data_IF_577269619023
#
_entry.id   IF_577269619023
#
_cell.length_a   1.000
_cell.length_b   1.000
_cell.length_c   1.000
_cell.angle_alpha   90.00
_cell.angle_beta   90.00
_cell.angle_gamma   90.00
#
_symmetry.space_group_name_H-M   'P 1'
#
loop_
_entity.id
_entity.type
_entity.pdbx_description
1 polymer ?
#
# COMPACT_ATOMS: atom_id res chain seq x y z
N UNK A 1 21.72 -3.12 2.16
CA UNK A 1 20.62 -2.76 3.22
C UNK A 1 19.43 -2.57 2.52
N UNK A 2 18.51 -2.97 2.53
CA UNK A 2 17.15 -2.57 1.32
C UNK A 2 15.91 -1.27 2.05
N UNK A 3 15.79 -0.58 1.83
CA UNK A 3 15.41 0.38 2.32
C UNK A 3 13.88 0.03 3.30
N UNK A 4 13.48 0.05 4.38
CA UNK A 4 12.43 -0.36 5.37
C UNK A 4 11.19 0.19 4.96
N UNK A 5 10.05 -0.55 4.07
CA UNK A 5 8.62 -0.20 3.99
C UNK A 5 8.27 -1.10 5.14
N UNK A 6 7.47 0.11 6.08
CA UNK A 6 6.82 -0.83 7.60
C UNK A 6 5.19 -0.08 7.09
N UNK A 7 4.74 -1.04 7.34
CA UNK A 7 3.36 -0.60 7.69
C UNK A 7 3.60 -0.26 9.17
N UNK A 8 2.26 0.46 9.30
CA UNK A 8 2.07 1.44 10.87
C UNK A 8 0.93 0.44 11.15
N UNK A 9 1.07 -0.58 12.18
CA UNK A 9 0.32 -1.58 12.72
C UNK A 9 -0.86 -0.78 13.73
N UNK A 10 -2.01 -1.76 13.37
CA UNK A 10 -3.20 -0.96 14.27
C UNK A 10 -3.92 -1.87 15.47
N UNK A 11 -3.42 -3.11 16.14
CA UNK A 11 -3.26 -3.97 17.20
C UNK A 11 -3.69 -3.23 18.17
N UNK A 12 -3.60 -4.57 19.27
CA UNK A 12 -4.13 -3.98 20.49
C UNK A 12 -2.75 -4.33 21.06
N UNK A 13 -1.24 -4.68 20.69
CA UNK A 13 0.01 -4.32 21.06
C UNK A 13 0.49 -3.03 20.89
N UNK A 14 -0.05 -2.08 19.63
CA UNK A 14 0.10 -0.88 19.38
C UNK A 14 -0.77 0.43 19.69
N UNK A 15 -2.07 0.00 19.88
CA UNK A 15 -3.05 0.70 20.33
C UNK A 15 -4.01 0.45 21.34
N UNK A 16 -4.03 0.68 22.52
CA UNK A 16 -5.04 0.60 23.34
C UNK A 16 -6.19 0.83 22.93
N UNK A 17 -6.83 1.63 21.95
CA UNK A 17 -8.05 1.63 21.22
C UNK A 17 -8.61 0.01 20.86
N UNK A 18 -7.52 -0.23 20.00
CA UNK A 18 -7.33 -1.29 18.89
C UNK A 18 -7.78 -2.47 20.22
N UNK A 19 -6.44 -1.97 21.43
CA UNK A 19 -6.71 -3.50 22.15
C UNK A 19 -8.28 -3.73 23.04
N UNK A 20 -8.86 -2.39 23.50
CA UNK A 20 -10.29 -2.50 23.59
C UNK A 20 -11.34 -2.84 22.80
N UNK A 21 -11.07 -2.74 21.46
CA UNK A 21 -12.41 -2.89 20.98
C UNK A 21 -11.78 -4.48 20.14
N UNK A 22 -10.76 -5.42 20.35
CA UNK A 22 -10.14 -6.37 20.50
C UNK A 22 -11.11 -7.53 21.70
N UNK A 23 -10.78 -7.05 22.51
CA UNK A 23 -11.25 -7.68 23.84
C UNK A 23 -12.95 -7.43 23.71
N UNK A 24 -13.36 -6.32 22.94
CA UNK A 24 -14.56 -6.13 22.97
C UNK A 24 -14.96 -7.21 21.90
N UNK A 25 -14.53 -7.81 21.08
CA UNK A 25 -15.07 -8.40 20.02
C UNK A 25 -14.70 -10.17 20.41
N UNK A 26 -13.85 -10.24 21.33
CA UNK A 26 -13.54 -11.82 21.86
C UNK A 26 -14.97 -12.02 22.69
N UNK A 27 -16.06 -11.06 23.18
CA UNK A 27 -16.75 -11.15 24.09
C UNK A 27 -18.00 -10.89 23.07
N UNK A 28 -17.96 -10.58 22.49
CA UNK A 28 -19.31 -10.01 21.27
C UNK A 28 -18.79 -10.45 19.88
N UNK A 29 -18.76 -11.20 19.45
CA UNK A 29 -18.39 -11.84 17.46
C UNK A 29 -18.91 -11.07 16.82
N UNK A 30 -20.66 -10.79 17.53
CA UNK A 30 -21.18 -10.04 16.22
C UNK A 30 -21.21 -8.98 15.81
N UNK A 31 -20.65 -7.87 16.54
CA UNK A 31 -20.21 -6.66 16.97
C UNK A 31 -19.44 -6.10 16.10
N UNK A 32 -18.69 -7.04 15.23
CA UNK A 32 -17.55 -6.64 14.36
C UNK A 32 -18.39 -6.27 12.81
N UNK A 33 -18.96 -5.57 13.07
CA UNK A 33 -18.90 -4.53 11.16
C UNK A 33 -17.78 -3.39 11.37
N UNK A 34 -17.96 -3.60 9.62
CA UNK A 34 -17.20 -2.91 9.45
C UNK A 34 -18.00 -1.10 8.59
N UNK A 35 -17.89 -0.23 9.16
CA UNK A 35 -18.39 1.18 8.92
C UNK A 35 -18.55 1.62 7.97
N UNK A 36 -17.48 1.51 6.88
CA UNK A 36 -17.48 1.78 5.23
C UNK A 36 -16.70 3.21 5.32
N UNK A 37 -16.83 3.60 4.39
CA UNK A 37 -16.39 5.36 3.84
C UNK A 37 -16.85 6.38 4.83
N UNK A 38 -18.04 6.74 4.93
CA UNK A 38 -18.10 8.02 6.23
C UNK A 38 -17.63 7.74 7.33
N UNK A 39 -17.49 6.89 8.10
CA UNK A 39 -16.89 6.49 9.50
C UNK A 39 -15.55 6.66 9.30
N UNK A 40 -14.88 6.32 8.15
CA UNK A 40 -13.35 6.60 7.79
C UNK A 40 -13.48 7.72 7.97
N UNK A 41 -13.52 8.59 7.14
CA UNK A 41 -13.79 10.31 6.47
C UNK A 41 -13.84 10.18 8.11
N UNK A 42 -14.77 10.33 8.87
CA UNK A 42 -14.82 11.09 10.43
C UNK A 42 -14.01 10.37 11.86
N UNK A 43 -13.26 9.09 11.24
CA UNK A 43 -11.99 8.72 11.81
C UNK A 43 -10.94 9.83 11.53
N UNK A 44 -10.60 9.97 10.45
CA UNK A 44 -9.28 11.15 10.16
C UNK A 44 -9.26 12.59 10.55
N UNK A 45 -10.67 12.93 9.68
CA UNK A 45 -10.87 14.33 10.32
C UNK A 45 -10.77 14.36 11.94
N UNK A 46 -11.35 13.72 12.93
CA UNK A 46 -11.48 13.41 14.18
C UNK A 46 -9.50 13.29 14.50
N UNK A 47 -8.89 12.34 14.01
CA UNK A 47 -7.70 12.62 14.09
C UNK A 47 -6.64 13.99 13.47
N UNK A 48 -7.36 14.44 12.47
CA UNK A 48 -6.92 15.81 11.96
C UNK A 48 -6.76 17.00 13.24
N UNK A 49 -8.15 17.20 13.71
CA UNK A 49 -8.55 17.90 14.71
C UNK A 49 -6.94 17.69 15.90
N UNK A 50 -6.81 16.34 16.51
CA UNK A 50 -6.38 16.20 17.69
C UNK A 50 -4.61 16.63 17.43
N UNK A 51 -4.67 16.56 15.73
CA UNK A 51 -3.12 16.93 15.40
C UNK A 51 -2.86 18.23 14.67
N UNK A 52 -3.87 19.18 14.81
CA UNK A 52 -3.87 20.52 13.82
C UNK A 52 -4.05 20.83 15.65
N UNK A 53 -4.96 21.05 16.91
CA UNK A 53 -5.57 21.56 17.95
C UNK A 53 -5.68 22.53 17.34
N UNK A 54 -4.92 23.48 18.55
CA UNK A 54 -5.29 25.07 17.99
C UNK A 54 -4.34 25.68 17.49
N UNK A 55 -3.75 24.72 16.59
CA UNK A 55 -2.26 25.48 15.69
C UNK A 55 -2.70 26.41 14.82
N UNK A 56 -2.48 27.02 14.01
CA UNK A 56 -2.67 27.75 12.32
C UNK A 56 -2.03 26.93 11.44
N UNK A 57 -0.83 26.53 11.49
CA UNK A 57 -0.10 25.27 10.79
C UNK A 57 -1.11 25.17 9.73
N UNK A 58 -2.40 24.86 9.92
CA UNK A 58 -2.97 24.38 8.76
C UNK A 58 -3.30 24.50 7.50
N UNK A 59 -3.19 26.27 7.28
CA UNK A 59 -2.72 27.31 6.37
C UNK A 59 -2.02 26.90 5.04
N UNK A 60 -0.63 26.16 5.17
CA UNK A 60 0.02 25.77 4.29
C UNK A 60 -0.94 24.23 3.52
N UNK A 61 -1.33 23.96 4.66
CA UNK A 61 -1.82 22.44 3.74
C UNK A 61 -3.06 22.47 3.47
N UNK A 62 -4.12 23.66 4.12
CA UNK A 62 -4.95 24.50 2.87
C UNK A 62 -5.01 24.75 1.49
N UNK A 63 -4.11 25.37 1.27
CA UNK A 63 -3.54 25.86 -0.06
C UNK A 63 -2.74 24.61 -0.75
N UNK A 64 -2.00 24.20 -0.59
CA UNK A 64 -1.78 22.45 -0.84
C UNK A 64 -2.85 20.99 -1.56
N UNK A 65 -4.01 21.32 -0.54
CA UNK A 65 -5.26 21.00 -0.72
C UNK A 65 -5.86 21.29 -1.87
N UNK A 66 -6.47 22.38 -1.57
CA UNK A 66 -7.14 23.69 -2.89
C UNK A 66 -6.05 23.36 -4.19
N UNK A 67 -4.76 23.40 -4.02
CA UNK A 67 -4.37 23.47 -5.40
C UNK A 67 -4.63 22.11 -6.16
N UNK A 68 -4.32 20.81 -4.79
CA UNK A 68 -4.46 19.51 -5.44
C UNK A 68 -5.69 19.38 -6.27
N UNK A 69 -6.95 19.99 -5.55
CA UNK A 69 -8.31 19.74 -5.54
C UNK A 69 -8.82 20.20 -7.28
N UNK A 70 -8.29 21.57 -7.34
CA UNK A 70 -8.09 22.52 -8.58
C UNK A 70 -9.72 23.57 -8.01
N UNK A 71 -9.62 23.42 -6.54
CA UNK A 71 -10.43 24.58 -5.92
C UNK A 71 -9.61 25.92 -5.54
N UNK A 72 -10.08 27.04 -5.58
CA UNK A 72 -9.89 28.32 -5.06
C UNK A 72 -9.86 28.09 -4.12
N UNK A 73 -8.68 29.18 -3.82
CA UNK A 73 -8.30 29.36 -2.00
C UNK A 73 -8.99 30.33 -1.35
N UNK A 74 -9.37 30.24 0.08
CA UNK A 74 -10.11 31.49 0.49
C UNK A 74 -9.65 31.61 1.50
N UNK A 75 -9.45 32.98 1.67
CA UNK A 75 -8.89 34.23 2.41
C UNK A 75 -9.59 33.77 3.93
N UNK A 76 -8.69 33.07 5.12
CA UNK A 76 -9.41 32.92 6.75
C UNK A 76 -9.34 34.03 7.46
N UNK A 77 -10.30 34.12 8.14
CA UNK A 77 -9.98 35.02 9.02
C UNK A 77 -8.92 34.58 10.09
N UNK A 78 -8.15 35.63 10.63
CA UNK A 78 -7.09 35.41 11.77
C UNK A 78 -7.81 34.94 12.94
N UNK A 79 -6.77 33.91 13.49
CA UNK A 79 -7.39 32.84 14.97
C UNK A 79 -8.30 32.14 14.56
N UNK A 80 -8.50 31.35 13.87
CA UNK A 80 -9.64 30.70 13.69
C UNK A 80 -8.56 29.17 13.97
N UNK A 81 -9.16 28.67 14.85
CA UNK A 81 -8.79 27.10 15.23
C UNK A 81 -8.71 25.86 14.02
N UNK A 82 -8.30 24.43 13.89
CA UNK A 82 -8.74 23.86 12.83
C UNK A 82 -10.07 23.95 12.55
N UNK A 83 -10.84 23.27 13.66
CA UNK A 83 -12.35 22.82 13.64
C UNK A 83 -13.04 24.04 12.53
N UNK A 84 -12.72 25.57 12.71
CA UNK A 84 -13.23 26.06 12.35
C UNK A 84 -12.93 26.77 10.90
N UNK A 85 -11.80 26.51 10.65
CA UNK A 85 -10.77 26.66 9.22
C UNK A 85 -11.84 26.08 8.32
N UNK A 86 -11.18 26.87 6.53
CA UNK A 86 -11.83 26.17 5.49
C UNK A 86 -11.30 24.91 5.35
N UNK A 87 -9.87 24.91 5.94
CA UNK A 87 -9.58 22.96 5.58
C UNK A 87 -10.67 22.03 5.98
N UNK A 88 -10.94 22.25 7.33
CA UNK A 88 -12.16 21.30 7.82
C UNK A 88 -13.16 21.38 7.00
N UNK A 89 -13.93 22.78 6.37
CA UNK A 89 -14.91 22.97 6.41
C UNK A 89 -14.89 21.88 4.68
N UNK A 90 -13.99 22.16 4.16
CA UNK A 90 -13.35 21.33 2.89
C UNK A 90 -13.26 20.18 2.68
N UNK A 91 -12.75 19.17 4.09
CA UNK A 91 -12.26 17.79 4.38
C UNK A 91 -13.54 17.28 4.94
N UNK A 92 -14.55 18.12 5.75
CA UNK A 92 -15.32 17.52 5.73
C UNK A 92 -16.95 17.15 4.97
N UNK A 93 -16.82 18.73 3.94
CA UNK A 93 -17.64 18.34 2.79
C UNK A 93 -17.47 17.76 1.58
N UNK A 94 -16.21 16.73 1.57
CA UNK A 94 -15.46 15.78 0.80
C UNK A 94 -16.81 14.50 0.79
N UNK A 95 -17.24 14.27 -0.41
CA UNK A 95 -18.10 13.21 -0.05
C UNK A 95 -17.18 11.54 -0.97
N UNK A 96 -17.13 10.40 0.29
CA UNK A 96 -16.64 9.57 -0.64
C UNK A 96 -17.77 8.05 -0.93
N UNK A 97 -17.67 8.71 -2.24
CA UNK A 97 -19.18 8.00 -2.81
C UNK A 97 -18.12 6.70 -3.61
N UNK A 98 -17.39 6.54 -4.83
CA UNK A 98 -16.53 5.66 -5.33
C UNK A 98 -15.70 5.35 -4.50
N UNK A 99 -14.65 4.44 -5.31
CA UNK A 99 -13.36 4.03 -5.06
C UNK A 99 -12.25 5.01 -5.75
N UNK A 100 -12.07 5.99 -6.44
CA UNK A 100 -11.65 7.03 -6.91
C UNK A 100 -11.88 8.18 -5.93
N UNK A 101 -12.98 8.82 -4.99
CA UNK A 101 -12.79 9.51 -4.38
C UNK A 101 -12.23 9.39 -2.75
N UNK A 102 -12.19 7.76 -2.72
CA UNK A 102 -11.70 7.14 -1.36
C UNK A 102 -9.64 7.58 -1.83
N UNK A 103 -9.68 7.16 -2.76
CA UNK A 103 -8.24 6.95 -3.33
C UNK A 103 -7.48 8.53 -3.64
N UNK A 104 -8.37 9.00 -3.80
CA UNK A 104 -8.68 10.81 -3.83
C UNK A 104 -8.27 11.34 -2.72
N UNK A 105 -8.95 10.59 -1.58
CA UNK A 105 -9.26 10.98 -0.08
C UNK A 105 -7.33 10.43 0.94
N UNK A 106 -7.24 9.25 0.32
CA UNK A 106 -5.67 8.49 0.79
C UNK A 106 -4.75 9.62 0.18
N UNK A 107 -4.87 10.28 -1.08
CA UNK A 107 -4.01 11.23 -1.39
C UNK A 107 -3.37 12.81 -0.49
N UNK A 108 -5.01 12.92 0.04
CA UNK A 108 -5.18 14.23 0.82
C UNK A 108 -4.23 13.74 2.15
N UNK A 109 -4.71 12.29 2.53
CA UNK A 109 -3.95 11.96 4.03
C UNK A 109 -2.50 11.77 3.97
N UNK A 110 -1.88 11.55 2.50
CA UNK A 110 -0.68 11.24 2.62
C UNK A 110 -0.20 12.79 2.42
N UNK A 111 -0.80 13.58 1.41
CA UNK A 111 -0.44 14.91 1.87
C UNK A 111 -0.03 15.90 2.90
N UNK A 112 -0.78 15.86 3.83
CA UNK A 112 -1.19 15.96 5.04
C UNK A 112 -0.20 15.52 6.34
N UNK A 113 -0.15 14.45 6.33
CA UNK A 113 0.95 13.48 6.73
C UNK A 113 2.45 14.08 6.54
N UNK A 114 2.45 14.53 4.78
CA UNK A 114 3.96 14.84 4.41
C UNK A 114 4.00 16.34 4.77
N UNK A 115 2.96 17.24 5.68
CA UNK A 115 3.22 18.65 6.00
C UNK A 115 4.11 18.76 6.40
N UNK A 116 4.85 20.07 6.12
CA UNK A 116 5.97 20.65 6.76
C UNK A 116 6.55 21.56 8.06
N UNK A 117 7.19 21.52 8.75
CA UNK A 117 6.85 21.76 9.84
C UNK A 117 6.63 21.37 11.34
N UNK A 118 6.08 19.82 10.95
CA UNK A 118 5.35 19.08 11.42
C UNK A 118 6.14 17.99 11.97
N UNK A 119 6.63 18.02 13.67
CA UNK A 119 7.74 16.88 14.40
C UNK A 119 7.49 15.35 13.93
N UNK A 120 8.66 14.48 13.93
CA UNK A 120 7.98 13.20 13.76
C UNK A 120 7.09 11.80 14.51
N UNK A 121 7.16 12.80 16.11
CA UNK A 121 6.16 12.35 16.96
C UNK A 121 5.09 12.94 16.87
N UNK A 122 4.50 13.42 16.04
CA UNK A 122 2.80 14.27 15.44
C UNK A 122 2.39 13.48 14.76
N UNK A 123 3.64 13.33 13.33
CA UNK A 123 3.09 12.38 12.36
C UNK A 123 3.11 10.97 12.67
N UNK A 124 3.73 10.44 13.19
CA UNK A 124 3.34 9.23 14.01
C UNK A 124 2.19 8.86 14.56
N UNK A 125 1.68 9.90 15.63
CA UNK A 125 1.05 9.74 16.20
C UNK A 125 -0.70 9.92 15.17
N UNK A 126 -0.46 10.72 14.22
CA UNK A 126 -1.71 10.87 13.19
C UNK A 126 -1.89 9.63 12.54
N UNK A 127 -0.59 9.26 11.67
CA UNK A 127 -0.28 7.98 11.21
C UNK A 127 -1.09 6.62 11.78
N UNK A 128 -0.89 6.72 13.29
CA UNK A 128 -1.39 5.59 13.97
C UNK A 128 -2.78 5.79 14.09
N UNK A 129 -3.36 6.80 14.22
CA UNK A 129 -4.61 6.93 14.56
C UNK A 129 -5.59 6.78 12.83
N UNK A 130 -4.95 7.08 11.65
CA UNK A 130 -5.42 6.92 10.21
C UNK A 130 -5.14 5.07 10.30
N UNK A 131 -4.09 4.11 10.61
CA UNK A 131 -3.96 2.97 10.86
C UNK A 131 -5.54 2.54 11.53
N UNK A 132 -5.34 2.83 12.52
CA UNK A 132 -7.12 2.57 13.46
C UNK A 132 -8.03 2.72 12.57
N UNK A 133 -8.53 3.75 11.79
CA UNK A 133 -9.33 4.51 10.79
C UNK A 133 -9.43 3.59 10.03
N UNK A 134 -8.63 2.83 9.56
CA UNK A 134 -8.73 1.94 8.17
C UNK A 134 -9.02 0.61 8.60
N UNK A 135 -8.54 -0.12 9.68
CA UNK A 135 -9.40 -1.43 10.32
C UNK A 135 -10.25 -1.49 10.67
N UNK A 136 -10.72 -0.18 11.63
CA UNK A 136 -11.86 -0.09 12.48
C UNK A 136 -12.96 0.03 11.29
N UNK A 137 -13.02 0.71 9.57
CA UNK A 137 -14.02 1.06 8.92
C UNK A 137 -13.89 -0.09 7.65
N UNK A 138 -12.62 -0.96 7.94
CA UNK A 138 -12.90 -2.02 6.43
C UNK A 138 -12.16 -1.72 5.56
N UNK A 139 -11.22 -0.81 5.75
CA UNK A 139 -10.82 -0.04 4.33
C UNK A 139 -9.78 -0.68 4.07
N UNK A 140 -10.06 -1.32 2.33
CA UNK A 140 -8.91 -2.28 1.92
C UNK A 140 -7.59 -1.30 1.81
N UNK A 141 -7.20 -0.49 2.44
CA UNK A 141 -5.72 -0.38 2.11
C UNK A 141 -5.37 -0.19 3.57
N UNK A 142 -3.67 -0.10 3.80
CA UNK A 142 -2.48 -0.04 4.75
C UNK A 142 -1.68 1.02 4.61
N UNK A 143 -1.64 1.81 6.03
CA UNK A 143 -0.82 3.32 6.05
C UNK A 143 1.03 2.80 5.96
N UNK A 144 1.69 3.00 5.48
CA UNK A 144 3.50 1.97 5.61
C UNK A 144 4.40 3.58 5.81
N UNK A 145 5.13 3.41 6.60
CA UNK A 145 5.89 4.34 6.79
C UNK A 145 7.14 3.96 5.89
N UNK A 146 7.87 4.92 4.98
CA UNK A 146 8.83 4.25 4.07
C UNK A 146 10.01 5.56 4.67
N UNK A 147 11.18 4.85 3.56
CA UNK A 147 12.38 5.58 3.95
C UNK A 147 12.48 7.37 4.31
N UNK A 148 13.45 7.71 4.85
CA UNK A 148 13.15 9.39 4.91
C UNK A 148 11.52 9.98 5.64
N UNK A 149 11.14 9.04 6.44
CA UNK A 149 9.93 9.48 7.36
C UNK A 149 9.10 9.85 6.51
N UNK A 150 8.57 9.66 5.31
CA UNK A 150 7.38 9.89 4.77
C UNK A 150 6.50 8.61 4.34
N UNK A 151 5.28 8.59 4.69
CA UNK A 151 4.05 7.70 4.70
C UNK A 151 3.08 7.78 2.65
N UNK A 152 2.69 6.00 2.66
CA UNK A 152 2.27 6.20 1.90
C UNK A 152 1.37 4.92 1.92
N UNK A 153 0.02 5.07 1.33
CA UNK A 153 -1.26 4.36 1.17
C UNK A 153 -0.66 2.76 -0.15
N UNK A 154 -1.18 1.52 0.85
CA UNK A 154 -0.89 0.34 -0.03
C UNK A 154 -2.48 -0.18 -0.21
N UNK A 155 -2.55 -0.98 -1.47
CA UNK A 155 -3.75 -1.89 -0.90
C UNK A 155 -3.83 -3.12 0.01
N UNK A 156 -4.61 -3.37 0.73
CA UNK A 156 -4.20 -4.54 1.61
C UNK A 156 -5.38 -5.27 1.97
N UNK A 157 -5.96 -6.28 1.27
CA UNK A 157 -6.89 -7.40 1.55
C UNK A 157 -7.19 -7.85 2.95
N UNK A 158 -5.74 -8.71 2.57
CA UNK A 158 -5.39 -9.97 3.71
C UNK A 158 -4.36 -9.48 4.84
N UNK A 159 -4.44 -8.93 5.75
CA UNK A 159 -3.49 -8.45 6.49
C UNK A 159 -2.11 -9.33 6.73
N UNK A 160 -2.54 -11.23 6.60
CA UNK A 160 -1.64 -11.89 7.24
C UNK A 160 -0.89 -12.30 5.78
N UNK A 161 -1.31 -12.31 4.39
CA UNK A 161 -0.50 -12.03 3.12
C UNK A 161 0.32 -10.92 2.70
N UNK A 162 -0.65 -9.73 2.85
CA UNK A 162 -0.21 -8.59 2.57
C UNK A 162 1.44 -8.18 3.51
N UNK A 163 1.49 -8.75 4.74
CA UNK A 163 2.46 -8.22 5.09
C UNK A 163 3.85 -8.94 4.63
N UNK A 164 3.95 -10.44 4.41
CA UNK A 164 5.23 -11.17 3.98
C UNK A 164 5.32 -11.36 2.59
N UNK A 165 4.05 -10.79 1.99
CA UNK A 165 3.94 -11.13 0.46
C UNK A 165 4.34 -9.79 -0.93
N UNK A 166 3.39 -8.63 -0.06
CA UNK A 166 3.68 -7.11 -0.38
C UNK A 166 4.40 -6.14 0.12
N UNK A 167 4.09 -5.86 1.41
CA UNK A 167 5.05 -5.14 1.91
C UNK A 167 6.57 -4.94 1.89
N UNK A 168 7.04 -6.45 2.67
CA UNK A 168 8.45 -7.04 2.62
C UNK A 168 8.86 -7.44 1.37
N UNK A 169 8.27 -7.57 0.57
CA UNK A 169 8.46 -7.76 -0.73
C UNK A 169 9.18 -6.60 -1.29
N UNK A 170 8.37 -5.13 -1.33
CA UNK A 170 8.36 -4.28 -1.93
C UNK A 170 9.68 -3.74 -1.24
N UNK A 171 9.82 -3.39 0.01
CA UNK A 171 10.77 -3.01 0.89
C UNK A 171 12.02 -3.79 0.36
N UNK A 172 12.18 -5.05 0.22
CA UNK A 172 13.46 -5.72 -0.68
C UNK A 172 13.78 -5.45 -2.05
N UNK A 173 12.88 -4.98 -2.71
CA UNK A 173 12.92 -4.46 -4.05
C UNK A 173 13.57 -3.50 -4.17
N UNK A 174 14.11 -2.48 -2.81
CA UNK A 174 14.63 -1.41 -2.55
C UNK A 174 16.54 -1.56 -3.50
N UNK A 175 17.09 -2.67 -3.55
CA UNK A 175 17.69 -3.12 -4.37
C UNK A 175 18.05 -3.34 -5.79
N UNK A 176 16.44 -3.18 -5.80
CA UNK A 176 16.12 -3.55 -7.57
C UNK A 176 15.01 -2.36 -8.11
N UNK A 177 15.57 -1.63 -8.14
CA UNK A 177 14.96 -0.02 -8.14
C UNK A 177 13.72 0.09 -9.68
N UNK A 178 13.95 -0.32 -10.62
CA UNK A 178 12.78 -0.89 -12.01
C UNK A 178 11.90 -1.75 -11.36
N UNK A 179 12.51 -2.71 -10.96
CA UNK A 179 11.58 -4.18 -10.51
C UNK A 179 10.53 -3.03 -9.53
N UNK A 180 10.68 -2.29 -8.31
CA UNK A 180 10.37 -1.78 -7.31
C UNK A 180 9.13 -0.90 -7.88
N UNK A 181 9.34 -0.23 -8.79
CA UNK A 181 9.07 0.89 -9.58
C UNK A 181 7.71 0.23 -10.17
N UNK A 182 7.86 -1.04 -11.10
CA UNK A 182 6.62 -1.55 -11.54
C UNK A 182 5.95 -2.32 -10.74
N UNK A 183 6.23 -2.75 -9.59
CA UNK A 183 5.77 -3.00 -8.31
C UNK A 183 4.69 -2.17 -7.64
N UNK A 184 4.97 -0.72 -7.68
CA UNK A 184 4.47 -0.03 -7.11
C UNK A 184 3.51 0.57 -7.95
N UNK A 185 3.49 0.46 -9.17
CA UNK A 185 2.77 1.38 -10.34
C UNK A 185 1.58 0.01 -9.83
N UNK A 186 1.69 -1.13 -9.96
CA UNK A 186 0.68 -2.32 -9.53
C UNK A 186 0.23 -1.97 -8.22
N UNK A 187 0.52 -1.81 -7.42
CA UNK A 187 -0.19 -1.41 -6.46
C UNK A 187 -0.53 -0.27 -6.09
N UNK A 188 -0.29 0.79 -7.02
CA UNK A 188 -1.17 2.28 -7.27
C UNK A 188 -2.54 1.96 -8.18
N UNK A 189 -2.41 0.96 -8.79
CA UNK A 189 -3.42 0.57 -9.65
C UNK A 189 -4.56 -0.05 -8.73
N UNK A 190 -4.26 -0.65 -7.90
CA UNK A 190 -5.00 -1.94 -6.92
C UNK A 190 -5.78 -0.95 -5.96
N UNK A 191 -4.74 0.16 -5.61
CA UNK A 191 -5.22 1.04 -4.48
C UNK A 191 -6.52 2.08 -5.26
N UNK A 192 -6.32 2.22 -6.79
CA UNK A 192 -7.18 3.19 -7.17
C UNK A 192 -8.50 2.40 -7.11
N UNK A 193 -8.76 1.00 -7.15
CA UNK A 193 -9.59 0.13 -7.80
C UNK A 193 -9.21 -0.23 -8.91
N UNK A 194 -8.61 -0.14 -9.67
CA UNK A 194 -7.97 -0.10 -11.25
C UNK A 194 -7.76 -1.75 -11.26
N UNK A 195 -8.49 -3.04 -11.43
CA UNK A 195 -8.36 -4.09 -11.60
C UNK A 195 -8.04 -4.54 -12.67
N UNK A 196 -7.57 -3.78 -13.36
CA UNK A 196 -7.00 -4.25 -14.87
C UNK A 196 -5.99 -4.79 -15.19
N UNK A 197 -5.98 -5.56 -16.48
CA UNK A 197 -4.65 -6.18 -17.17
C UNK A 197 -3.58 -5.44 -16.69
N UNK A 198 -3.38 -4.09 -16.56
CA UNK A 198 -2.40 -3.37 -16.69
C UNK A 198 -1.74 -3.22 -15.07
N UNK A 199 -2.55 -3.97 -14.13
CA UNK A 199 -2.20 -4.08 -13.08
C UNK A 199 -1.45 -5.63 -12.90
N UNK A 200 -2.18 -6.47 -13.91
CA UNK A 200 -1.22 -7.93 -14.12
C UNK A 200 0.03 -7.63 -14.85
N UNK A 201 0.50 -6.68 -15.90
CA UNK A 201 1.08 -6.50 -16.75
C UNK A 201 2.30 -6.31 -15.84
N UNK A 202 2.61 -4.87 -14.84
CA UNK A 202 3.25 -4.03 -14.05
C UNK A 202 3.71 -5.74 -12.90
N UNK A 203 2.94 -6.27 -12.67
CA UNK A 203 3.53 -7.37 -11.63
C UNK A 203 4.32 -8.01 -12.42
N UNK A 204 3.79 -8.49 -13.70
CA UNK A 204 5.04 -9.49 -14.17
C UNK A 204 6.00 -8.78 -14.55
N UNK A 205 6.03 -7.33 -15.34
CA UNK A 205 7.29 -6.61 -15.67
C UNK A 205 8.19 -6.77 -14.23
N UNK A 206 7.98 -6.21 -13.22
CA UNK A 206 8.44 -6.13 -12.38
C UNK A 206 9.10 -7.47 -11.79
N UNK A 207 8.72 -8.57 -12.13
CA UNK A 207 9.27 -10.04 -11.84
C UNK A 207 10.68 -9.97 -12.76
N UNK A 208 10.14 -9.82 -14.17
CA UNK A 208 11.17 -9.48 -15.54
C UNK A 208 12.09 -8.96 -14.89
N UNK A 209 12.09 -7.68 -14.88
CA UNK A 209 12.75 -6.21 -14.12
C UNK A 209 13.93 -6.97 -13.55
N UNK A 210 13.51 -7.46 -12.29
CA UNK A 210 13.58 -8.60 -10.67
C UNK A 210 15.45 -8.97 -11.50
N UNK A 211 14.63 -9.75 -12.29
CA UNK A 211 15.39 -11.18 -13.33
C UNK A 211 16.72 -10.21 -13.94
N UNK A 212 16.19 -9.23 -14.77
CA UNK A 212 17.60 -8.54 -15.07
C UNK A 212 18.27 -7.88 -14.50
N UNK A 213 18.02 -6.85 -13.50
CA UNK A 213 18.81 -6.97 -12.48
C UNK A 213 19.71 -7.28 -12.13
N UNK A 214 18.80 -8.52 -11.24
CA UNK A 214 19.83 -9.56 -10.06
C UNK A 214 20.96 -10.69 -11.39
N UNK A 215 19.96 -10.89 -12.54
CA UNK A 215 21.53 -11.52 -13.26
C UNK A 215 21.97 -10.69 -14.66
N UNK A 216 22.06 -9.51 -14.43
CA UNK A 216 22.27 -8.55 -15.30
C UNK A 216 22.72 -8.65 -16.91
N UNK A 217 21.42 -9.00 -17.10
CA UNK A 217 20.82 -9.49 -18.81
C UNK A 217 19.68 -8.20 -18.80
N UNK A 218 19.22 -8.71 -20.40
CA UNK A 218 18.12 -7.90 -20.50
C UNK A 218 17.29 -8.80 -21.57
N UNK A 219 17.34 -10.06 -20.75
CA UNK A 219 16.24 -11.37 -21.73
C UNK A 219 14.90 -11.43 -21.18
N UNK A 220 14.37 -11.72 -21.92
CA UNK A 220 12.54 -11.70 -21.25
C UNK A 220 12.66 -12.75 -19.92
N UNK A 221 11.28 -12.71 -19.35
CA UNK A 221 11.09 -13.49 -17.98
C UNK A 221 11.27 -14.96 -18.55
N UNK A 222 10.40 -15.61 -19.41
CA UNK A 222 10.69 -16.56 -20.30
C UNK A 222 12.66 -17.20 -20.85
N UNK A 223 13.12 -16.63 -21.36
CA UNK A 223 14.22 -16.48 -21.26
C UNK A 223 15.08 -16.60 -20.00
N UNK A 224 14.65 -16.70 -18.82
CA UNK A 224 15.31 -16.48 -17.65
C UNK A 224 14.78 -17.91 -16.53
N UNK A 225 14.30 -18.48 -17.22
CA UNK A 225 13.83 -19.59 -16.39
C UNK A 225 15.09 -20.67 -16.24
N UNK A 226 15.51 -21.10 -16.39
CA UNK A 226 16.97 -21.78 -16.69
C UNK A 226 17.25 -21.33 -15.64
N UNK A 227 18.17 -19.73 -15.88
CA UNK A 227 19.00 -18.92 -15.08
C UNK A 227 18.42 -19.33 -13.78
N UNK A 228 17.11 -19.04 -13.60
CA UNK A 228 16.42 -19.16 -12.15
C UNK A 228 16.39 -20.16 -11.32
N UNK A 229 16.17 -21.45 -12.96
CA UNK A 229 16.26 -22.84 -11.99
C UNK A 229 17.29 -23.63 -11.40
N UNK A 230 18.79 -22.46 -12.17
CA UNK A 230 19.83 -22.85 -12.11
C UNK A 230 20.24 -22.46 -10.75
N UNK A 231 19.89 -21.06 -10.33
CA UNK A 231 20.29 -20.42 -8.87
C UNK A 231 19.25 -21.01 -7.80
N UNK A 232 18.61 -21.80 -8.01
CA UNK A 232 17.58 -22.43 -6.89
C UNK A 232 18.58 -23.88 -7.00
N UNK A 233 18.70 -24.01 -7.64
CA UNK A 233 19.62 -25.69 -7.24
C UNK A 233 20.98 -25.34 -6.71
N UNK A 234 21.79 -24.21 -6.91
CA UNK A 234 23.23 -23.63 -6.56
C UNK A 234 22.93 -23.46 -4.70
N UNK A 235 21.60 -22.90 -4.81
CA UNK A 235 21.19 -22.59 -3.15
C UNK A 235 21.09 -24.14 -2.37
N UNK A 236 20.52 -25.50 -2.77
CA UNK A 236 20.36 -26.63 -2.57
C UNK A 236 19.22 -26.97 -2.03
N UNK A 237 18.02 -26.37 -3.09
CA UNK A 237 16.66 -26.86 -3.48
C UNK A 237 16.35 -27.84 -3.87
N UNK A 238 15.22 -28.94 -3.21
CA UNK A 238 14.92 -29.91 -3.87
C UNK A 238 14.24 -29.38 -5.75
N UNK A 239 14.94 -30.97 -6.06
CA UNK A 239 14.54 -31.01 -7.47
C UNK A 239 12.80 -30.82 -7.64
N UNK A 240 11.88 -31.54 -6.99
CA UNK A 240 10.88 -31.13 -6.85
C UNK A 240 10.23 -29.40 -6.54
N UNK A 241 10.49 -28.64 -5.82
CA UNK A 241 10.51 -27.46 -5.11
C UNK A 241 10.89 -26.48 -6.79
N UNK A 242 12.07 -27.04 -7.18
CA UNK A 242 12.23 -26.03 -7.98
C UNK A 242 11.74 -26.30 -9.28
N UNK A 243 11.04 -27.85 -9.51
CA UNK A 243 10.33 -27.89 -10.87
C UNK A 243 8.91 -27.50 -11.09
N UNK A 244 8.14 -27.41 -9.35
CA UNK A 244 7.04 -26.55 -9.15
C UNK A 244 7.12 -25.50 -9.60
N UNK A 245 8.42 -24.97 -8.88
CA UNK A 245 8.31 -23.17 -8.68
C UNK A 245 7.98 -22.58 -10.55
N UNK A 246 9.38 -23.31 -11.27
CA UNK A 246 9.48 -23.55 -12.51
C UNK A 246 8.27 -23.74 -13.67
N UNK A 247 7.34 -24.47 -13.28
CA UNK A 247 6.34 -24.98 -13.52
C UNK A 247 5.03 -23.67 -13.47
N UNK A 248 4.95 -23.39 -12.18
CA UNK A 248 4.03 -21.99 -11.86
C UNK A 248 4.63 -20.45 -12.59
N UNK A 249 5.65 -20.36 -12.92
CA UNK A 249 6.19 -19.76 -13.23
C UNK A 249 5.57 -19.94 -14.85
N UNK A 250 6.13 -20.46 -15.43
CA UNK A 250 5.28 -20.87 -17.09
C UNK A 250 4.15 -20.97 -17.07
N UNK A 251 3.33 -20.77 -16.49
CA UNK A 251 2.13 -21.29 -16.17
C UNK A 251 1.76 -19.74 -16.49
N UNK A 252 2.16 -19.21 -14.93
CA UNK A 252 2.24 -17.51 -14.72
C UNK A 252 2.47 -16.57 -16.23
N UNK A 253 3.44 -16.92 -16.91
CA UNK A 253 4.08 -16.50 -18.05
C UNK A 253 2.92 -16.50 -19.35
N UNK A 254 2.10 -17.19 -19.24
CA UNK A 254 0.86 -17.97 -20.20
C UNK A 254 -0.44 -17.03 -19.82
N UNK A 255 -0.69 -17.36 -18.68
CA UNK A 255 -1.44 -16.87 -18.15
C UNK A 255 -1.76 -15.29 -18.24
N UNK A 256 -0.33 -14.66 -18.24
CA UNK A 256 -0.33 -12.78 -18.74
C UNK A 256 0.18 -12.79 -19.99
N UNK A 257 0.25 -13.49 -20.51
CA UNK A 257 0.25 -13.94 -22.17
C UNK A 257 -1.33 -13.96 -23.16
N UNK A 258 -1.96 -15.20 -22.29
CA UNK A 258 -3.31 -15.37 -23.15
C UNK A 258 -4.33 -14.25 -22.79
N UNK A 259 -3.97 -13.36 -21.48
CA UNK A 259 -5.18 -12.49 -20.98
C UNK A 259 -4.60 -11.29 -22.12
N UNK A 260 -3.93 -11.28 -23.00
CA UNK A 260 -3.50 -9.96 -23.94
C UNK A 260 -4.80 -10.24 -25.00
N UNK A 261 -5.21 -11.45 -24.99
CA UNK A 261 -6.04 -11.06 -26.69
C UNK A 261 -7.83 -11.03 -26.42
N UNK A 262 -8.35 -11.39 -25.34
CA UNK A 262 -9.72 -10.96 -25.13
C UNK A 262 -10.18 -10.19 -23.62
N UNK A 263 -10.78 -9.16 -23.98
CA UNK A 263 -11.55 -8.33 -22.80
C UNK A 263 -10.59 -7.68 -21.70
N UNK A 264 -10.59 -6.31 -21.70
CA UNK A 264 -10.18 -5.07 -20.49
C UNK A 264 -10.39 -5.06 -19.48
N UNK A 265 -11.57 -5.74 -18.60
CA UNK A 265 -11.62 -6.18 -17.08
C UNK A 265 -10.99 -7.67 -16.79
N UNK A 266 -10.20 -7.29 -15.95
CA UNK A 266 -9.41 -8.83 -15.69
C UNK A 266 -10.24 -8.97 -14.26
N UNK A 267 -10.34 -10.44 -13.72
CA UNK A 267 -10.86 -10.53 -12.80
C UNK A 267 -10.86 -10.35 -11.75
N UNK A 268 -11.14 -9.29 -10.52
CA UNK A 268 -10.45 -9.09 -9.34
C UNK A 268 -9.80 -10.43 -8.22
N UNK A 269 -10.47 -11.61 -9.15
CA UNK A 269 -9.75 -12.57 -8.05
C UNK A 269 -8.67 -12.92 -8.43
N UNK A 270 -8.43 -12.90 -10.00
CA UNK A 270 -7.11 -13.47 -10.64
C UNK A 270 -6.02 -12.14 -10.28
N UNK A 271 -6.40 -10.78 -10.28
CA UNK A 271 -5.62 -9.57 -9.84
C UNK A 271 -4.88 -9.97 -8.52
N UNK A 272 -5.80 -10.30 -7.76
CA UNK A 272 -5.66 -10.85 -6.20
C UNK A 272 -4.51 -11.52 -5.93
N UNK A 273 -5.25 -13.13 -6.88
CA UNK A 273 -3.96 -13.98 -7.18
C UNK A 273 -2.69 -13.50 -7.65
N UNK A 274 -2.81 -12.81 -8.71
CA UNK A 274 -1.22 -12.37 -9.19
C UNK A 274 -0.32 -11.84 -8.62
N UNK A 275 -1.09 -11.18 -7.71
CA UNK A 275 -0.56 -10.04 -6.67
C UNK A 275 0.38 -11.10 -5.45
N UNK A 276 -0.35 -11.66 -5.04
CA UNK A 276 0.10 -12.55 -4.21
C UNK A 276 1.54 -13.71 -4.72
N UNK A 277 0.76 -14.48 -5.96
CA UNK A 277 1.87 -15.20 -6.61
C UNK A 277 3.14 -14.76 -6.99
N UNK A 278 2.72 -13.01 -7.74
CA UNK A 278 4.22 -12.48 -8.06
C UNK A 278 4.78 -12.26 -6.66
N UNK A 279 4.40 -11.34 -5.64
CA UNK A 279 4.97 -11.42 -4.41
C UNK A 279 5.72 -12.69 -3.52
N UNK A 280 5.00 -14.09 -3.95
CA UNK A 280 5.67 -15.32 -3.68
C UNK A 280 6.69 -15.85 -4.52
N UNK A 281 7.05 -15.35 -5.72
CA UNK A 281 8.55 -15.70 -6.53
C UNK A 281 9.28 -14.59 -6.42
N UNK A 282 9.21 -13.49 -6.00
CA UNK A 282 9.87 -12.63 -6.06
C UNK A 282 10.57 -12.38 -4.18
N UNK A 283 9.96 -12.83 -2.83
CA UNK A 283 10.07 -13.49 -1.83
C UNK A 283 11.26 -14.81 -1.81
N UNK A 284 10.95 -15.88 -2.39
CA UNK A 284 12.10 -17.06 -2.72
C UNK A 284 13.05 -16.70 -2.76
N UNK A 285 12.91 -15.56 -4.11
CA UNK A 285 14.47 -15.70 -4.80
C UNK A 285 15.46 -14.09 -4.15
N UNK A 286 14.68 -13.42 -3.14
CA UNK A 286 15.06 -12.42 -2.14
C UNK A 286 15.32 -12.79 -1.06
N UNK A 287 14.72 -14.00 -0.41
CA UNK A 287 15.44 -14.42 0.70
C UNK A 287 16.59 -15.17 1.02
N UNK A 288 17.32 -15.62 -0.02
CA UNK A 288 18.89 -15.98 -0.23
C UNK A 288 19.51 -14.97 -0.46
N UNK A 289 19.20 -13.47 -0.49
CA UNK A 289 20.53 -12.30 -0.28
C UNK A 289 20.14 -11.87 1.25
N UNK A 290 19.26 -12.01 2.18
CA UNK A 290 19.29 -12.50 3.55
C UNK A 290 19.82 -13.41 4.07
N UNK A 291 19.81 -14.64 3.85
CA UNK A 291 20.51 -15.84 4.58
C UNK A 291 21.99 -15.89 4.48
N UNK A 292 22.57 -14.93 3.82
CA UNK A 292 24.02 -14.49 3.31
C UNK A 292 24.45 -13.26 4.05
N UNK A 293 24.06 -13.24 4.88
CA UNK A 293 24.24 -12.31 6.08
C UNK A 293 24.20 -12.29 7.28
#
# INVERSE_FOLDING_TARGET
MGGKVRQVLADGEHSERMKRRESFLLRFPDAGGTDGHEKFQMRCITALIEYYGNSEDYLADYMDICDMLGQGYREEAFHLGFQNSNLYTLLAEFELREESDLYLWLQILERLLDSPGRGDKQKKRLALKIAEALKLSGIGAALCRLEGGRYAFYPATEPFLDRALVFDVLGWLDAYPKAREQYREALRLLLHGDRTRKAIDCLRLSLELFCKQRYQNEKSLENQFSLIGSELADRGLSAELRNLYTTLLAYYAKFNNEHVKHDDSANAAEVDFALYLTGSFLRLLLLSDRETL
#
